data_IF_652152506970
#
_entry.id   IF_652152506970
#
_cell.length_a   1.000
_cell.length_b   1.000
_cell.length_c   1.000
_cell.angle_alpha   90.00
_cell.angle_beta   90.00
_cell.angle_gamma   90.00
#
_symmetry.space_group_name_H-M   'P 1'
#
loop_
_entity.id
_entity.type
_entity.pdbx_description
1 polymer ?
#
# COMPACT_ATOMS: atom_id res chain seq x y z
N UNK A 1 15.92 3.70 7.15
CA UNK A 1 15.75 3.71 5.70
C UNK A 1 14.99 5.19 5.11
N UNK A 2 15.53 5.07 3.94
CA UNK A 2 14.92 5.97 3.06
C UNK A 2 13.54 5.62 2.09
N UNK A 3 12.94 5.96 2.45
CA UNK A 3 11.49 5.74 1.41
C UNK A 3 11.01 6.68 0.23
N UNK A 4 10.00 6.04 -0.83
CA UNK A 4 10.03 6.76 -1.85
C UNK A 4 8.53 6.78 -2.19
N UNK A 5 7.51 7.94 -2.34
CA UNK A 5 6.28 8.29 -3.20
C UNK A 5 6.32 8.66 -4.16
N UNK A 6 5.65 7.93 -5.12
CA UNK A 6 5.68 8.61 -6.60
C UNK A 6 4.41 9.06 -6.84
N UNK A 7 4.22 10.02 -7.47
CA UNK A 7 3.23 10.95 -7.82
C UNK A 7 3.09 11.76 -9.22
N UNK A 8 1.86 12.56 -9.54
CA UNK A 8 1.74 13.48 -10.49
C UNK A 8 2.35 14.62 -10.30
N UNK A 9 2.38 14.97 -8.84
CA UNK A 9 2.25 16.25 -8.72
C UNK A 9 3.22 16.56 -7.26
N UNK A 10 3.58 17.36 -6.73
CA UNK A 10 4.22 17.77 -5.40
C UNK A 10 3.90 17.37 -4.30
N UNK A 11 3.80 17.27 -3.22
CA UNK A 11 3.07 17.22 -2.22
C UNK A 11 3.66 18.06 -0.82
N UNK A 12 3.34 18.50 -0.58
CA UNK A 12 3.31 19.63 0.61
C UNK A 12 3.64 19.37 1.90
N UNK A 13 1.96 18.88 2.09
CA UNK A 13 1.56 17.88 3.38
C UNK A 13 0.71 16.97 2.89
N UNK A 14 1.04 15.78 3.87
CA UNK A 14 0.76 14.40 3.80
C UNK A 14 -0.85 14.57 3.95
N UNK A 15 -1.64 14.19 3.57
CA UNK A 15 -3.59 13.95 4.06
C UNK A 15 -4.18 12.61 3.39
N UNK A 16 -4.17 12.14 4.90
CA UNK A 16 -4.72 10.54 4.32
C UNK A 16 -6.07 10.38 3.77
N UNK A 17 -6.65 11.90 4.02
CA UNK A 17 -8.07 11.97 3.35
C UNK A 17 -8.28 12.26 2.33
N UNK A 18 -6.83 12.43 0.93
CA UNK A 18 -6.93 12.17 -0.21
C UNK A 18 -6.35 11.01 -0.93
N UNK A 19 -6.30 9.60 0.31
CA UNK A 19 -6.27 8.61 0.02
C UNK A 19 -7.12 8.02 -0.64
N UNK A 20 -7.41 7.25 -1.99
CA UNK A 20 -8.33 6.50 -2.44
C UNK A 20 -8.79 5.43 -1.28
N UNK A 21 -10.14 5.12 -1.09
CA UNK A 21 -10.93 3.40 -0.26
C UNK A 21 -10.79 2.59 -1.28
N UNK A 22 -10.44 1.36 -0.30
CA UNK A 22 -10.48 0.48 -0.91
C UNK A 22 -9.20 0.04 -1.71
N UNK A 23 -7.69 0.16 -1.06
CA UNK A 23 -6.68 0.00 -1.14
C UNK A 23 -6.26 -1.21 -0.25
N UNK A 24 -5.70 -1.96 -0.98
CA UNK A 24 -4.41 -3.09 0.10
C UNK A 24 -4.90 -3.16 1.27
N UNK A 25 -4.60 -2.15 1.54
CA UNK A 25 -3.89 -1.72 3.23
C UNK A 25 -4.70 -0.57 3.69
N UNK A 26 -5.71 -0.69 3.10
CA UNK A 26 -6.69 0.36 3.54
C UNK A 26 -6.00 1.90 3.02
N UNK A 27 -7.15 3.27 3.56
CA UNK A 27 -6.43 4.39 3.49
C UNK A 27 -5.16 4.82 4.08
N UNK A 28 -4.24 4.85 3.27
CA UNK A 28 -2.76 5.43 3.64
C UNK A 28 -1.64 6.09 2.72
N UNK A 29 -0.65 6.91 3.50
CA UNK A 29 0.38 7.25 2.41
C UNK A 29 1.53 5.96 2.13
N UNK A 30 1.27 5.75 1.00
CA UNK A 30 2.08 4.56 0.37
C UNK A 30 3.23 5.15 -0.25
N UNK A 31 4.30 4.28 0.24
CA UNK A 31 5.64 4.21 -0.02
C UNK A 31 6.07 3.00 -0.36
N UNK A 32 7.71 3.60 -0.99
CA UNK A 32 8.64 1.92 -1.82
C UNK A 32 9.86 2.37 -0.59
N UNK A 33 10.08 1.30 -0.71
CA UNK A 33 11.73 1.36 -0.20
C UNK A 33 12.75 0.64 -1.40
N UNK A 34 12.21 0.92 -2.77
CA UNK A 34 12.67 1.02 -4.12
C UNK A 34 12.17 2.25 -5.04
N UNK A 35 13.67 2.78 -5.16
CA UNK A 35 13.42 4.17 -6.12
C UNK A 35 12.71 3.91 -7.71
N UNK A 36 13.18 2.94 -8.03
CA UNK A 36 12.51 3.08 -9.55
C UNK A 36 11.30 2.41 -9.48
N UNK A 37 10.31 1.32 -8.44
CA UNK A 37 9.39 1.82 -8.30
C UNK A 37 8.63 2.85 -7.90
N UNK A 38 8.83 3.63 -7.10
CA UNK A 38 7.86 5.28 -7.39
C UNK A 38 8.66 6.18 -8.56
N UNK A 39 9.42 6.13 -9.34
CA UNK A 39 9.43 6.57 -10.59
C UNK A 39 8.50 5.46 -11.49
N UNK A 40 8.32 4.41 -12.12
CA UNK A 40 7.27 3.70 -12.60
C UNK A 40 5.75 4.34 -12.28
N UNK A 41 5.40 4.59 -10.34
CA UNK A 41 4.19 5.21 -10.24
C UNK A 41 4.44 6.23 -10.54
N UNK A 42 4.86 7.32 -10.54
CA UNK A 42 5.32 8.53 -10.84
C UNK A 42 4.79 8.92 -12.50
N UNK A 43 5.07 8.01 -13.36
CA UNK A 43 5.46 7.82 -14.39
C UNK A 43 3.98 7.80 -14.65
N UNK A 44 3.37 6.52 -14.34
CA UNK A 44 2.10 5.72 -14.51
C UNK A 44 1.21 7.22 -14.42
N UNK A 45 1.05 7.77 -12.82
CA UNK A 45 0.51 8.51 -12.32
C UNK A 45 0.14 10.00 -13.62
N UNK A 46 1.47 10.43 -14.16
CA UNK A 46 1.14 11.42 -14.74
C UNK A 46 0.99 11.36 -15.88
N UNK A 47 0.90 10.28 -16.92
CA UNK A 47 0.71 9.72 -17.84
C UNK A 47 -0.92 9.72 -17.62
N UNK A 48 -1.62 8.84 -16.64
CA UNK A 48 -2.98 8.36 -16.79
C UNK A 48 -4.15 9.70 -16.22
N UNK A 49 -3.25 10.93 -15.30
CA UNK A 49 -4.00 11.67 -14.31
C UNK A 49 -3.57 13.07 -14.99
N UNK A 50 -2.43 13.02 -15.92
CA UNK A 50 -1.63 14.60 -16.11
C UNK A 50 -1.19 14.57 -15.14
N UNK A 51 0.08 16.04 -15.12
CA UNK A 51 0.91 16.88 -14.44
C UNK A 51 2.56 16.15 -14.74
N UNK A 52 3.39 16.01 -13.30
CA UNK A 52 5.00 16.07 -13.66
C UNK A 52 4.57 14.95 -13.26
N UNK A 53 5.82 14.29 -13.25
CA UNK A 53 6.58 12.81 -12.67
C UNK A 53 7.17 13.56 -11.63
N UNK A 54 6.86 13.30 -10.31
CA UNK A 54 7.20 13.57 -8.88
C UNK A 54 8.02 12.58 -8.23
N UNK A 55 9.01 12.20 -7.63
CA UNK A 55 9.52 11.14 -6.96
C UNK A 55 9.68 12.20 -5.63
N UNK A 56 9.28 11.72 -4.23
CA UNK A 56 9.42 12.30 -2.90
C UNK A 56 10.17 11.34 -2.42
N UNK A 57 11.31 11.94 -1.40
CA UNK A 57 11.68 11.03 -0.51
C UNK A 57 11.73 11.36 0.64
N UNK A 58 11.47 10.51 1.67
CA UNK A 58 11.61 10.59 3.06
C UNK A 58 12.23 9.82 3.60
N UNK A 59 12.87 9.94 4.75
CA UNK A 59 13.69 9.41 5.90
C UNK A 59 12.85 9.24 7.21
N UNK A 60 12.68 8.02 8.00
CA UNK A 60 12.78 7.40 8.87
C UNK A 60 13.62 6.82 9.51
N UNK A 61 13.73 7.02 10.84
CA UNK A 61 14.68 5.94 12.19
C UNK A 61 13.95 4.92 12.10
N UNK A 62 14.07 4.05 11.61
CA UNK A 62 14.04 2.34 11.59
C UNK A 62 14.05 1.95 12.98
N UNK A 63 14.34 1.94 14.08
CA UNK A 63 14.21 1.88 15.70
C UNK A 63 12.82 1.92 16.04
N UNK A 64 11.69 2.81 15.43
CA UNK A 64 10.56 3.40 15.77
C UNK A 64 9.64 1.83 15.22
N UNK A 65 9.88 0.74 14.55
CA UNK A 65 9.36 -0.45 13.96
C UNK A 65 9.91 -1.54 15.50
N UNK A 66 10.68 -0.79 16.03
CA UNK A 66 10.88 -1.83 17.32
C UNK A 66 10.16 -1.30 18.68
N UNK A 67 9.66 -0.05 18.56
CA UNK A 67 9.04 0.52 19.70
C UNK A 67 7.60 -0.14 19.93
N UNK A 68 7.44 -0.74 20.93
CA UNK A 68 5.98 -1.61 21.03
C UNK A 68 4.41 -0.45 21.25
N UNK A 69 4.75 0.72 21.24
CA UNK A 69 3.59 1.76 21.52
C UNK A 69 3.73 2.13 19.74
N UNK A 70 4.00 1.58 18.82
CA UNK A 70 3.95 1.61 17.36
C UNK A 70 3.22 0.52 17.10
N UNK A 71 2.53 0.32 16.52
CA UNK A 71 2.04 -0.75 15.56
C UNK A 71 2.63 -1.22 14.27
N UNK A 72 3.03 -2.02 14.50
CA UNK A 72 3.63 -2.14 13.04
C UNK A 72 3.65 -3.21 12.39
N UNK A 73 2.51 -3.99 11.40
CA UNK A 73 2.29 -5.09 11.09
C UNK A 73 3.32 -5.08 9.95
N UNK A 74 3.24 -6.43 9.59
CA UNK A 74 4.42 -7.06 8.51
C UNK A 74 4.02 -8.45 7.77
N UNK A 75 3.96 -8.50 6.70
CA UNK A 75 3.72 -9.58 5.86
C UNK A 75 5.02 -9.83 5.37
N UNK A 76 5.76 -10.83 5.04
CA UNK A 76 7.14 -11.34 4.34
C UNK A 76 6.27 -11.91 3.54
N UNK A 77 5.53 -12.36 3.00
CA UNK A 77 5.08 -12.60 1.72
C UNK A 77 3.48 -12.69 1.61
N UNK A 78 3.25 -13.59 0.39
CA UNK A 78 2.06 -13.71 -0.15
C UNK A 78 1.35 -15.16 0.93
N UNK A 79 1.25 -14.72 1.76
CA UNK A 79 0.66 -15.57 2.59
C UNK A 79 -0.76 -15.17 2.49
N UNK A 80 -1.86 -16.53 3.10
CA UNK A 80 -3.20 -16.28 3.40
C UNK A 80 -3.48 -15.15 4.37
N UNK A 81 -2.58 -14.90 5.59
CA UNK A 81 -3.44 -13.75 6.16
C UNK A 81 -3.03 -12.63 5.31
N UNK A 82 -2.55 -12.53 4.33
CA UNK A 82 -2.07 -11.16 3.94
C UNK A 82 -3.03 -10.99 2.55
N UNK A 83 -3.52 -12.20 2.06
CA UNK A 83 -4.29 -12.30 0.98
C UNK A 83 -6.18 -12.01 1.84
N UNK A 84 -6.53 -12.47 2.85
CA UNK A 84 -7.53 -11.75 3.53
C UNK A 84 -7.43 -10.62 3.99
N UNK A 85 -6.51 -9.79 4.71
CA UNK A 85 -5.80 -9.05 4.60
C UNK A 85 -6.39 -7.44 3.56
N UNK A 86 -6.33 -8.07 2.75
CA UNK A 86 -6.30 -7.30 1.26
C UNK A 86 -7.96 -7.52 0.50
N UNK A 87 -8.32 -8.48 0.77
CA UNK A 87 -10.21 -9.12 0.56
C UNK A 87 -10.47 -8.04 1.07
N UNK A 88 -10.32 -8.51 3.09
CA UNK A 88 -11.48 -7.52 3.77
C UNK A 88 -11.73 -5.91 3.31
N UNK A 89 -10.26 -5.30 3.00
CA UNK A 89 -10.11 -3.72 2.69
C UNK A 89 -10.28 -3.19 1.05
N UNK A 90 -10.42 -4.04 0.51
CA UNK A 90 -10.68 -3.84 -0.69
C UNK A 90 -12.25 -4.24 -1.06
N UNK A 91 -12.94 -5.13 -0.39
CA UNK A 91 -14.54 -5.56 -0.19
C UNK A 91 -15.32 -4.76 0.99
N UNK A 92 -14.19 -3.68 2.00
CA UNK A 92 -15.06 -2.86 2.72
C UNK A 92 -16.10 -1.83 1.87
N UNK A 93 -17.54 -1.58 2.16
CA UNK A 93 -18.52 -1.16 1.10
C UNK A 93 -18.33 0.39 1.74
N UNK A 94 -17.99 0.68 2.67
CA UNK A 94 -17.93 2.01 3.49
C UNK A 94 -15.99 2.70 3.16
N UNK A 95 -15.41 1.98 2.31
CA UNK A 95 -13.97 1.96 2.32
C UNK A 95 -12.90 2.84 3.51
N UNK A 96 -12.94 1.84 4.39
CA UNK A 96 -12.84 1.94 5.63
C UNK A 96 -11.29 1.30 6.15
N UNK A 97 -10.58 2.24 6.92
CA UNK A 97 -9.37 1.17 7.02
C UNK A 97 -9.67 0.55 8.10
N UNK A 98 -10.08 -1.20 8.34
CA UNK A 98 -10.31 -2.07 9.01
C UNK A 98 -8.97 -2.67 10.73
N UNK A 99 -8.32 -1.42 10.20
CA UNK A 99 -7.62 -2.24 11.41
C UNK A 99 -6.26 -0.83 11.67
N UNK A 100 -5.67 -0.87 12.74
CA UNK A 100 -5.00 0.08 14.20
C UNK A 100 -4.04 0.26 13.77
N UNK A 101 -3.24 -0.71 13.27
CA UNK A 101 -1.50 -0.40 12.75
C UNK A 101 -1.29 1.25 12.18
N UNK A 102 -0.50 1.45 12.73
CA UNK A 102 0.48 2.77 12.03
C UNK A 102 1.12 2.08 10.86
N UNK A 103 1.79 1.21 10.44
CA UNK A 103 2.36 1.44 9.59
C UNK A 103 2.22 -0.44 8.83
N UNK A 104 1.56 -0.64 7.67
CA UNK A 104 1.39 -1.85 7.14
C UNK A 104 2.36 -1.83 6.28
N UNK A 105 3.42 -2.86 6.21
CA UNK A 105 4.35 -3.31 5.27
C UNK A 105 4.17 -5.00 4.39
N UNK A 106 3.80 -4.94 3.26
CA UNK A 106 3.77 -6.24 3.10
C UNK A 106 3.82 -5.99 1.20
N UNK A 107 3.76 -7.00 0.42
CA UNK A 107 4.02 -7.15 -0.45
C UNK A 107 2.87 -7.16 -1.42
N UNK A 108 3.23 -6.35 -2.75
CA UNK A 108 2.11 -4.96 -3.60
C UNK A 108 1.30 -6.83 -4.26
N UNK A 109 0.00 -6.50 -4.32
CA UNK A 109 -0.86 -7.20 -5.27
C UNK A 109 -0.91 -6.47 -6.88
N UNK A 110 -1.70 -7.98 -7.95
CA UNK A 110 -1.62 -8.08 -8.58
C UNK A 110 -2.88 -6.89 -9.25
N UNK A 111 -2.61 -5.48 -9.91
CA UNK A 111 -3.86 -4.81 -10.20
C UNK A 111 -5.35 -5.11 -10.65
N UNK A 112 -5.54 -6.86 -10.97
CA UNK A 112 -6.84 -7.51 -10.81
C UNK A 112 -7.22 -7.82 -9.75
N UNK A 113 -6.79 -7.59 -8.80
CA UNK A 113 -7.50 -7.41 -7.38
C UNK A 113 -8.80 -7.54 -7.06
N UNK A 114 -9.97 -6.60 -7.49
CA UNK A 114 -11.22 -6.24 -8.25
C UNK A 114 -12.19 -7.59 -8.89
N UNK A 115 -11.58 -7.76 -9.65
CA UNK A 115 -11.85 -9.05 -10.71
C UNK A 115 -11.95 -10.26 -9.99
N UNK A 116 -10.93 -10.63 -9.04
CA UNK A 116 -10.44 -11.90 -8.45
C UNK A 116 -11.72 -11.82 -7.41
N UNK A 117 -11.96 -10.32 -6.99
CA UNK A 117 -12.98 -10.50 -5.44
C UNK A 117 -14.12 -10.79 -6.47
N UNK A 118 -14.40 -10.25 -7.33
CA UNK A 118 -15.73 -10.83 -7.93
C UNK A 118 -15.82 -12.06 -8.38
N UNK A 119 -14.95 -12.82 -8.72
CA UNK A 119 -14.45 -14.25 -8.78
C UNK A 119 -14.75 -15.45 -7.91
N UNK A 120 -14.74 -14.82 -6.72
CA UNK A 120 -14.23 -15.90 -5.40
C UNK A 120 -15.34 -15.19 -4.73
N UNK A 121 -16.36 -13.96 -4.45
CA UNK A 121 -17.91 -13.71 -4.23
C UNK A 121 -18.92 -14.29 -4.80
N UNK A 122 -18.70 -14.55 -6.36
CA UNK A 122 -19.47 -15.63 -6.65
C UNK A 122 -19.29 -16.67 -6.95
N UNK A 123 -18.06 -17.31 -6.43
CA UNK A 123 -17.98 -18.93 -6.08
C UNK A 123 -17.42 -19.68 -7.46
N UNK A 124 -16.92 -18.93 -8.38
CA UNK A 124 -16.34 -19.33 -9.24
C UNK A 124 -14.81 -20.05 -9.15
N UNK A 125 -13.96 -19.32 -8.25
CA UNK A 125 -12.79 -19.67 -7.62
C UNK A 125 -12.75 -20.09 -5.95
N UNK A 126 -11.78 -20.72 -5.55
CA UNK A 126 -11.47 -21.02 -4.23
C UNK A 126 -10.51 -19.99 -4.03
N UNK A 127 -10.61 -19.95 -2.41
CA UNK A 127 -9.86 -18.68 -1.88
C UNK A 127 -8.63 -19.10 -1.67
N UNK A 128 -7.94 -20.27 -2.09
CA UNK A 128 -6.41 -20.74 -2.05
C UNK A 128 -6.41 -20.55 -4.28
N UNK A 129 -7.54 -20.29 -4.90
CA UNK A 129 -7.26 -19.94 -6.09
C UNK A 129 -7.50 -18.27 -6.18
N UNK A 130 -8.18 -17.33 -5.69
CA UNK A 130 -7.75 -16.13 -5.26
C UNK A 130 -6.71 -15.55 -5.15
N UNK A 131 -5.71 -16.18 -3.78
CA UNK A 131 -4.54 -16.06 -3.18
C UNK A 131 -3.81 -16.18 -4.66
N UNK A 132 -3.49 -17.40 -5.36
CA UNK A 132 -2.71 -17.09 -6.27
C UNK A 132 -2.90 -16.60 -7.47
N UNK A 133 -3.90 -15.87 -7.62
CA UNK A 133 -4.10 -14.87 -8.87
C UNK A 133 -3.61 -13.30 -8.29
N UNK A 134 -3.96 -13.43 -7.18
CA UNK A 134 -3.29 -11.61 -6.83
C UNK A 134 -2.46 -11.42 -6.65
N UNK A 135 -1.64 -12.48 -6.57
CA UNK A 135 0.04 -12.06 -6.41
C UNK A 135 0.98 -11.78 -7.29
N UNK A 136 1.54 -10.88 -7.52
CA UNK A 136 2.34 -10.67 -8.41
C UNK A 136 3.25 -10.87 -9.16
N UNK A 137 2.59 -11.16 -10.65
CA UNK A 137 3.48 -12.32 -11.25
C UNK A 137 5.14 -11.97 -11.83
N UNK A 138 5.77 -10.46 -11.39
CA UNK A 138 7.24 -9.98 -12.05
C UNK A 138 8.13 -10.35 -10.69
N UNK A 139 7.55 -11.05 -9.86
CA UNK A 139 8.49 -11.13 -8.22
C UNK A 139 8.04 -10.38 -7.81
N UNK A 140 8.29 -10.62 -6.02
CA UNK A 140 8.04 -9.73 -4.97
C UNK A 140 8.12 -8.67 -4.58
N UNK A 141 7.37 -7.64 -4.90
CA UNK A 141 7.56 -6.09 -4.46
C UNK A 141 6.68 -5.64 -2.94
N UNK A 142 7.22 -4.83 -2.24
CA UNK A 142 6.67 -4.85 -0.99
C UNK A 142 6.62 -2.76 -1.22
N UNK A 143 5.55 -2.67 -0.25
CA UNK A 143 5.39 -1.04 0.22
C UNK A 143 4.97 -1.18 1.69
N UNK A 144 5.35 0.07 2.25
CA UNK A 144 4.88 0.32 3.24
C UNK A 144 3.49 1.47 2.98
N UNK A 145 2.09 1.03 4.10
CA UNK A 145 1.21 2.20 4.33
C UNK A 145 1.28 2.64 5.36
N UNK A 146 1.40 3.96 5.60
CA UNK A 146 0.98 4.63 7.00
C UNK A 146 0.21 5.13 7.09
N UNK A 147 -0.35 4.73 8.12
CA UNK A 147 -2.35 4.51 7.87
C UNK A 147 -2.67 5.89 8.69
N UNK A 148 -1.95 6.46 10.29
CA UNK A 148 -2.13 6.90 11.05
C UNK A 148 -1.40 8.42 10.77
N UNK A 149 -1.78 9.70 11.73
CA UNK A 149 -1.01 10.97 11.44
C UNK A 149 0.43 10.84 12.39
N UNK A 150 0.01 9.67 13.41
CA UNK A 150 1.68 9.07 14.09
C UNK A 150 2.31 8.57 13.18
N UNK A 151 1.96 7.99 12.43
CA UNK A 151 3.26 7.07 11.23
C UNK A 151 3.51 8.39 10.54
N UNK A 152 2.91 9.09 10.10
CA UNK A 152 3.08 10.19 9.12
C UNK A 152 4.18 11.29 9.82
N UNK A 153 3.86 11.45 11.15
CA UNK A 153 4.38 12.48 12.03
C UNK A 153 6.43 11.90 11.91
N UNK A 154 6.69 10.72 11.70
CA UNK A 154 7.84 10.25 11.90
C UNK A 154 8.82 10.18 10.37
N UNK A 155 7.70 10.80 9.31
CA UNK A 155 8.31 10.76 7.85
C UNK A 155 9.46 12.23 8.33
N UNK A 156 10.51 12.32 7.56
CA UNK A 156 11.30 13.41 7.52
C UNK A 156 11.44 13.51 5.61
N UNK A 157 10.93 14.32 5.35
CA UNK A 157 11.42 14.62 4.14
C UNK A 157 12.75 15.32 3.76
N UNK A 158 13.35 14.55 1.84
CA UNK A 158 14.51 15.39 2.27
C UNK A 158 14.87 14.95 0.63
#
# INVERSE_FOLDING_TARGET
>A
MKLYHGSNMEIEKIDLSCSKPNKDFGRAFYLSDVYEQAVEMARFKSVFLGGKEVVTTYEIDETIFMDKTFKFKKFDGYSEEWAHFIYEHRNDEQGRTLHDFDVVYGPIANDRVGAQINNFRNGYISFDTFIERIKYMKGITFQYAFCTELAISKLVRV
#
